data_IF_068309931926
#
_entry.id   IF_068309931926
#
_cell.length_a   1.000
_cell.length_b   1.000
_cell.length_c   1.000
_cell.angle_alpha   90.00
_cell.angle_beta   90.00
_cell.angle_gamma   90.00
#
_symmetry.space_group_name_H-M   'P 1'
#
loop_
_entity.id
_entity.type
_entity.pdbx_description
1 polymer ?
#
# COMPACT_ATOMS: atom_id res chain seq x y z
N UNK A 1 -25.46 -11.55 9.50
CA UNK A 1 -24.19 -11.20 9.37
C UNK A 1 -24.30 -9.60 8.94
N UNK A 2 -24.22 -8.73 9.59
CA UNK A 2 -24.02 -7.10 9.36
C UNK A 2 -22.72 -6.74 8.57
N UNK A 3 -23.40 -6.39 7.67
CA UNK A 3 -22.38 -5.62 6.44
C UNK A 3 -21.28 -4.76 7.22
N UNK A 4 -19.63 -5.39 6.78
CA UNK A 4 -18.69 -4.26 6.93
C UNK A 4 -19.04 -3.04 6.72
N UNK A 5 -18.91 -2.20 7.61
CA UNK A 5 -18.91 -1.16 7.05
C UNK A 5 -17.47 -0.71 6.04
N UNK A 6 -17.20 -0.37 5.00
CA UNK A 6 -16.27 -0.07 4.37
C UNK A 6 -16.00 1.10 4.87
N UNK A 7 -14.45 1.35 5.79
CA UNK A 7 -14.09 2.53 5.96
C UNK A 7 -13.79 3.36 4.57
N UNK A 8 -15.26 3.79 3.82
CA UNK A 8 -15.17 4.98 2.13
C UNK A 8 -14.19 6.20 2.78
N UNK A 9 -13.35 6.48 2.28
CA UNK A 9 -12.73 7.49 1.88
C UNK A 9 -13.80 8.56 1.32
N UNK A 10 -13.91 9.52 1.66
CA UNK A 10 -15.29 10.16 0.84
C UNK A 10 -13.89 11.30 0.42
N UNK A 11 -14.53 12.29 -0.82
CA UNK A 11 -14.24 13.70 -1.33
C UNK A 11 -13.26 13.26 -2.62
N UNK A 12 -12.22 14.31 -2.84
CA UNK A 12 -11.46 14.54 -4.11
C UNK A 12 -9.95 14.89 -3.79
N UNK A 13 -9.11 13.60 -4.62
CA UNK A 13 -7.19 13.89 -4.25
C UNK A 13 -7.17 15.30 -4.04
N UNK A 14 -6.59 15.83 -2.91
CA UNK A 14 -6.37 17.28 -2.19
C UNK A 14 -7.23 17.72 -1.97
N UNK A 15 -8.52 17.40 -1.06
CA UNK A 15 -9.35 17.80 -0.12
C UNK A 15 -8.71 17.61 0.80
N UNK A 16 -8.66 18.47 2.01
CA UNK A 16 -8.49 18.44 3.96
C UNK A 16 -9.28 17.79 4.54
N UNK A 17 -10.43 17.48 3.70
CA UNK A 17 -11.31 16.20 4.66
C UNK A 17 -11.11 15.33 4.10
N UNK A 18 -10.67 14.71 2.77
CA UNK A 18 -9.73 13.69 2.09
C UNK A 18 -8.31 13.31 3.31
N UNK A 19 -7.64 14.29 3.64
CA UNK A 19 -6.78 14.14 4.06
C UNK A 19 -7.15 13.97 5.66
N UNK A 20 -7.42 14.65 6.30
CA UNK A 20 -7.83 14.22 8.11
C UNK A 20 -8.56 12.36 8.16
N UNK A 21 -9.38 12.75 7.62
CA UNK A 21 -9.53 10.82 7.03
C UNK A 21 -8.32 9.76 6.66
N UNK A 22 -7.77 10.20 5.83
CA UNK A 22 -6.75 8.84 5.55
C UNK A 22 -5.47 8.99 6.90
N UNK A 23 -5.33 10.24 7.64
CA UNK A 23 -4.38 10.50 8.50
C UNK A 23 -5.10 9.13 9.90
N UNK A 24 -6.16 9.28 10.46
CA UNK A 24 -6.66 8.54 11.00
C UNK A 24 -7.09 7.00 10.40
N UNK A 25 -7.12 6.84 9.34
CA UNK A 25 -7.37 5.60 9.25
C UNK A 25 -6.56 4.35 9.08
N UNK A 26 -6.89 3.09 9.08
CA UNK A 26 -5.98 1.58 8.96
C UNK A 26 -5.18 1.96 7.71
N UNK A 27 -3.79 1.71 7.95
CA UNK A 27 -2.70 1.57 6.39
C UNK A 27 -3.77 0.38 5.34
N UNK A 28 -4.44 -0.40 5.98
CA UNK A 28 -5.25 -0.96 4.65
C UNK A 28 -5.97 -0.36 3.91
N UNK A 29 -6.22 0.56 4.43
CA UNK A 29 -7.38 1.56 4.11
C UNK A 29 -6.71 2.84 3.10
N UNK A 30 -5.81 3.15 3.44
CA UNK A 30 -5.06 3.61 2.86
C UNK A 30 -4.12 3.77 1.91
N UNK A 31 -3.70 2.05 1.91
CA UNK A 31 -3.47 1.64 0.53
C UNK A 31 -4.39 1.13 0.21
N UNK A 32 -5.78 0.98 -0.26
CA UNK A 32 -6.29 0.55 -0.93
C UNK A 32 -6.88 2.11 -1.94
N UNK A 33 -7.04 3.31 -1.36
CA UNK A 33 -7.13 3.97 -1.74
C UNK A 33 -6.25 4.49 -2.32
N UNK A 34 -5.09 4.79 -2.16
CA UNK A 34 -4.08 4.79 -2.89
C UNK A 34 -3.76 4.20 -4.23
N UNK A 35 -4.29 3.07 -4.44
CA UNK A 35 -3.79 2.10 -5.51
C UNK A 35 -5.21 2.38 -6.10
N UNK A 36 -6.60 2.73 -5.49
CA UNK A 36 -7.56 3.53 -6.62
C UNK A 36 -7.35 4.96 -7.06
N UNK A 37 -6.47 5.82 -6.76
CA UNK A 37 -6.28 6.58 -7.01
C UNK A 37 -5.28 6.68 -8.23
N UNK A 38 -4.47 5.58 -8.35
CA UNK A 38 -3.42 5.66 -9.02
C UNK A 38 -2.22 5.67 -8.70
N UNK A 39 -1.61 6.08 -7.42
CA UNK A 39 -0.60 6.47 -6.76
C UNK A 39 0.40 5.12 -6.52
N UNK A 40 -0.22 4.31 -6.28
CA UNK A 40 0.29 2.96 -5.95
C UNK A 40 -0.07 1.70 -7.04
N UNK A 41 0.85 0.71 -7.27
CA UNK A 41 0.50 -0.34 -8.11
C UNK A 41 0.09 -1.23 -7.28
N UNK A 42 -1.16 -1.92 -8.05
CA UNK A 42 -2.22 -2.78 -7.40
C UNK A 42 -2.05 -4.27 -7.25
N UNK A 43 -0.84 -4.64 -7.60
CA UNK A 43 -0.01 -5.75 -7.91
C UNK A 43 1.59 -5.76 -8.34
N UNK A 44 1.71 -6.74 -8.24
CA UNK A 44 3.56 -7.27 -8.51
C UNK A 44 4.06 -8.50 -8.86
N UNK A 45 4.38 -8.75 -10.02
CA UNK A 45 5.21 -10.13 -10.25
C UNK A 45 6.35 -10.26 -9.96
N UNK A 46 6.63 -11.29 -9.54
CA UNK A 46 7.49 -12.01 -8.60
C UNK A 46 9.17 -12.48 -9.58
N UNK A 47 10.40 -10.89 -9.70
CA UNK A 47 11.23 -10.99 -10.94
C UNK A 47 11.94 -12.39 -10.85
N UNK A 48 11.83 -13.24 -10.23
CA UNK A 48 12.37 -14.44 -9.89
C UNK A 48 11.58 -15.77 -10.53
N UNK A 49 10.39 -15.90 -10.22
CA UNK A 49 9.30 -16.76 -10.81
C UNK A 49 8.12 -16.91 -11.67
N UNK A 50 7.93 -15.26 -11.74
CA UNK A 50 7.17 -14.48 -12.84
C UNK A 50 5.88 -14.90 -12.08
N UNK A 51 5.21 -15.50 -10.94
CA UNK A 51 4.27 -15.09 -10.21
C UNK A 51 3.61 -14.21 -9.48
N UNK A 52 2.25 -13.90 -8.88
CA UNK A 52 1.56 -12.68 -8.47
C UNK A 52 2.26 -13.31 -7.34
N UNK A 53 2.40 -11.73 -6.71
CA UNK A 53 3.13 -11.44 -5.17
C UNK A 53 2.00 -11.19 -4.14
N UNK A 54 1.82 -11.66 -3.48
CA UNK A 54 1.25 -11.56 -2.25
C UNK A 54 1.12 -10.04 -0.91
N UNK A 55 0.23 -9.47 -1.01
CA UNK A 55 0.47 -8.89 0.13
C UNK A 55 0.49 -9.09 1.88
N UNK A 56 1.47 -8.78 2.09
CA UNK A 56 1.93 -9.36 3.47
C UNK A 56 2.10 -8.26 4.37
N UNK A 57 1.46 -8.47 5.34
CA UNK A 57 1.34 -7.69 6.62
C UNK A 57 2.74 -7.60 7.15
N UNK A 58 2.93 -6.48 7.65
CA UNK A 58 4.71 -5.84 8.49
C UNK A 58 4.68 -4.66 9.18
N UNK A 59 4.45 -4.94 10.56
CA UNK A 59 4.35 -4.66 11.62
C UNK A 59 5.45 -3.04 11.65
N UNK A 60 7.08 -3.74 11.88
CA UNK A 60 7.40 -2.78 11.78
C UNK A 60 8.02 -1.56 10.95
N UNK A 61 6.90 -1.31 10.12
CA UNK A 61 6.95 -0.27 9.18
C UNK A 61 5.81 0.49 9.14
N UNK A 62 5.96 2.04 8.61
CA UNK A 62 5.10 3.00 8.66
C UNK A 62 3.33 2.31 7.96
N UNK A 63 3.90 1.80 6.71
CA UNK A 63 3.02 1.16 5.67
C UNK A 63 2.19 0.34 6.21
N UNK A 64 2.80 -0.44 7.21
CA UNK A 64 2.01 -1.71 7.57
C UNK A 64 1.95 -2.80 6.87
N UNK A 65 2.35 -2.75 5.32
CA UNK A 65 2.57 -4.07 4.29
C UNK A 65 3.46 -3.88 3.48
N UNK A 66 3.59 -5.17 2.75
CA UNK A 66 5.14 -5.76 1.46
C UNK A 66 4.11 -6.35 0.98
N UNK A 67 4.46 -6.20 -0.63
CA UNK A 67 4.71 -7.20 -1.44
C UNK A 67 5.38 -8.44 -1.13
N UNK A 68 5.22 -9.46 -1.34
CA UNK A 68 6.03 -11.12 -0.95
C UNK A 68 5.16 -12.04 -1.93
N UNK A 69 6.92 -12.66 -2.20
CA UNK A 69 7.12 -13.44 -2.88
C UNK A 69 7.85 -14.77 -2.52
N UNK A 70 6.84 -15.48 -1.36
CA UNK A 70 8.07 -16.49 -1.29
C UNK A 70 7.70 -18.15 -1.08
N UNK A 71 8.58 -18.75 -2.08
CA UNK A 71 8.69 -20.19 -2.44
C UNK A 71 9.18 -21.17 -1.76
N UNK A 72 9.41 -22.13 -1.22
CA UNK A 72 10.03 -22.88 -0.34
C UNK A 72 10.41 -24.47 -1.16
N UNK A 73 11.39 -25.14 -0.81
CA UNK A 73 12.68 -26.12 -1.62
C UNK A 73 13.14 -25.83 -2.57
N UNK A 74 13.85 -26.70 -3.10
CA UNK A 74 14.50 -26.13 -4.44
C UNK A 74 13.94 -25.11 -5.37
N UNK A 75 15.22 -24.51 -5.64
CA UNK A 75 14.99 -23.07 -5.62
C UNK A 75 14.39 -21.92 -5.27
N UNK A 76 13.70 -22.39 -4.02
CA UNK A 76 12.95 -21.57 -3.41
C UNK A 76 14.26 -19.81 -3.01
N UNK A 77 12.92 -19.18 -2.66
CA UNK A 77 13.22 -17.88 -2.91
C UNK A 77 12.34 -17.01 -1.56
N UNK A 78 12.81 -16.12 -1.06
CA UNK A 78 11.31 -14.87 -0.52
C UNK A 78 12.33 -13.78 -1.21
N UNK A 79 11.56 -12.47 -1.77
CA UNK A 79 11.52 -11.68 -2.48
C UNK A 79 10.28 -10.68 -2.00
N UNK A 80 10.91 -9.58 -1.20
CA UNK A 80 10.44 -8.65 -0.30
C UNK A 80 9.90 -7.53 -1.65
N UNK A 81 9.10 -6.72 -1.81
CA UNK A 81 8.79 -5.43 -2.55
C UNK A 81 8.47 -4.36 -1.43
N UNK A 82 8.59 -3.06 -1.48
CA UNK A 82 7.56 -2.21 -0.93
C UNK A 82 6.40 -2.07 -1.26
N UNK A 83 5.34 -1.36 -0.94
CA UNK A 83 3.95 -1.15 -1.50
C UNK A 83 4.14 -0.02 -2.26
N UNK A 84 5.38 0.78 -1.80
CA UNK A 84 5.31 2.26 -2.89
C UNK A 84 6.44 2.07 -3.64
N UNK A 85 6.80 0.76 -4.49
CA UNK A 85 7.48 1.03 -4.97
C UNK A 85 6.89 1.58 -6.53
N UNK A 86 7.56 2.09 -7.61
CA UNK A 86 7.40 2.35 -9.08
C UNK A 86 6.89 4.04 -8.46
N UNK A 87 6.35 4.03 -7.79
CA UNK A 87 5.49 5.37 -7.59
C UNK A 87 6.87 6.41 -7.41
N UNK A 88 6.38 7.54 -7.57
CA UNK A 88 7.30 8.92 -7.70
C UNK A 88 7.97 9.13 -5.76
N UNK A 89 7.12 8.44 -4.91
CA UNK A 89 7.62 8.84 -3.51
C UNK A 89 8.37 7.23 -2.87
N UNK A 90 8.69 6.23 -3.87
CA UNK A 90 9.01 5.25 -2.95
C UNK A 90 10.45 5.26 -2.12
N UNK A 91 11.30 5.81 -1.90
CA UNK A 91 12.14 6.36 -1.57
C UNK A 91 11.95 7.10 0.13
N UNK A 92 10.89 7.73 -0.42
CA UNK A 92 10.21 8.78 0.98
C UNK A 92 10.58 7.93 2.30
N UNK A 93 10.88 8.95 3.39
CA UNK A 93 10.97 8.27 4.39
C UNK A 93 9.79 8.18 5.48
N UNK A 94 8.86 8.89 4.94
CA UNK A 94 7.44 10.00 5.79
C UNK A 94 6.58 8.60 5.61
N UNK A 95 5.46 8.78 6.31
CA UNK A 95 4.52 8.09 6.20
C UNK A 95 3.22 8.33 5.27
N UNK A 96 2.71 7.84 4.12
CA UNK A 96 1.87 7.68 3.33
C UNK A 96 1.24 8.71 3.55
N UNK A 97 0.22 8.85 4.37
CA UNK A 97 -0.51 9.79 4.71
C UNK A 97 0.13 11.61 4.74
N UNK A 98 1.27 11.29 5.25
CA UNK A 98 2.18 12.66 5.39
C UNK A 98 2.79 13.20 4.19
N UNK A 99 3.01 12.09 2.72
CA UNK A 99 3.10 12.39 2.13
C UNK A 99 2.42 13.04 1.19
N UNK A 100 0.89 12.86 1.41
CA UNK A 100 -0.28 13.21 0.49
C UNK A 100 -0.21 14.68 0.43
N UNK A 101 0.06 15.18 2.11
CA UNK A 101 -0.15 16.62 1.98
C UNK A 101 0.87 17.38 1.20
N UNK A 102 1.59 16.91 0.31
CA UNK A 102 2.14 17.56 -0.79
C UNK A 102 1.63 17.63 -2.05
N UNK A 103 0.64 16.82 -2.02
CA UNK A 103 -0.52 16.54 -3.51
C UNK A 103 -1.12 17.66 -3.07
N UNK A 104 -1.15 18.65 -2.45
CA UNK A 104 -2.45 19.72 -2.10
C UNK A 104 -1.96 21.02 -2.72
#
# INVERSE_FOLDING_TARGET
>A
MAPRKKNVISGNIGSLSTYHQLETAEAKVVFHWCVEQGLIASGYECPKCKQQMVLSRRSDISDGFNWVCRVRGQNGHHIKRSIRAGSWFERSHLPIPTILKFLI
#
